data_IF_668430277330
#
_entry.id   IF_668430277330
#
_cell.length_a   1.000
_cell.length_b   1.000
_cell.length_c   1.000
_cell.angle_alpha   90.00
_cell.angle_beta   90.00
_cell.angle_gamma   90.00
#
_symmetry.space_group_name_H-M   'P 1'
#
loop_
_entity.id
_entity.type
_entity.pdbx_description
1 polymer ?
#
# COMPACT_ATOMS: atom_id res chain seq x y z
N UNK A 1 -0.31 -18.97 31.36
CA UNK A 1 0.21 -19.54 30.03
C UNK A 1 -1.30 -19.59 29.24
N UNK A 2 -2.34 -18.69 28.70
CA UNK A 2 -1.29 -18.57 27.19
C UNK A 2 -1.96 -17.38 26.32
N UNK A 3 -0.70 -16.35 26.29
CA UNK A 3 -0.89 -15.09 25.53
C UNK A 3 -1.01 -15.58 24.06
N UNK A 4 -2.65 -15.53 23.54
CA UNK A 4 -2.58 -15.78 22.22
C UNK A 4 -3.15 -14.55 21.34
N UNK A 5 -1.88 -14.10 20.48
CA UNK A 5 -2.03 -12.74 19.39
C UNK A 5 -3.97 -13.25 18.71
N UNK A 6 -4.63 -12.81 19.24
CA UNK A 6 -5.76 -12.54 18.39
C UNK A 6 -6.05 -11.43 17.11
N UNK A 7 -5.68 -12.18 15.95
CA UNK A 7 -5.88 -11.73 14.75
C UNK A 7 -6.88 -11.47 14.66
N UNK A 8 -6.50 -9.69 14.66
CA UNK A 8 -8.37 -8.85 13.96
C UNK A 8 -9.26 -9.75 12.97
N UNK A 9 -10.07 -9.95 13.80
CA UNK A 9 -11.34 -10.80 12.79
C UNK A 9 -11.93 -10.01 11.59
N UNK A 10 -11.58 -10.04 10.95
CA UNK A 10 -12.73 -9.31 9.32
C UNK A 10 -13.51 -10.15 9.57
N UNK A 11 -14.99 -8.73 10.30
CA UNK A 11 -16.38 -9.58 10.32
C UNK A 11 -17.17 -9.26 9.33
N UNK A 12 -17.08 -10.21 8.54
CA UNK A 12 -17.87 -10.58 7.60
C UNK A 12 -19.69 -10.10 7.07
N UNK A 13 -19.43 -8.66 7.02
CA UNK A 13 -20.89 -7.63 7.05
C UNK A 13 -21.56 -8.15 5.40
N UNK A 14 -22.26 -9.10 5.24
CA UNK A 14 -23.59 -9.41 4.36
C UNK A 14 -24.00 -7.75 3.58
N UNK A 15 -23.89 -6.83 3.19
CA UNK A 15 -24.64 -5.65 2.18
C UNK A 15 -23.77 -6.13 0.66
N UNK A 16 -24.62 -5.90 -0.01
CA UNK A 16 -24.06 -6.70 -1.31
C UNK A 16 -23.29 -4.94 -2.37
N UNK A 17 -21.78 -5.00 -1.67
CA UNK A 17 -21.01 -4.70 -2.85
C UNK A 17 -20.28 -5.61 -2.53
N UNK A 18 -19.27 -5.29 -3.77
CA UNK A 18 -17.49 -6.36 -3.50
C UNK A 18 -16.83 -5.26 -3.07
N UNK A 19 -16.36 -5.17 -1.47
CA UNK A 19 -15.36 -4.59 -0.93
C UNK A 19 -14.07 -4.21 -1.85
N UNK A 20 -14.05 -2.88 -2.09
CA UNK A 20 -12.76 -2.04 -2.98
C UNK A 20 -11.71 -2.81 -2.51
N UNK A 21 -10.64 -3.02 -3.54
CA UNK A 21 -9.18 -3.65 -2.91
C UNK A 21 -8.70 -2.86 -2.60
N UNK A 22 -7.64 -2.85 -0.93
CA UNK A 22 -7.75 -2.04 -0.40
C UNK A 22 -6.16 -1.35 -1.33
N UNK A 23 -6.26 -2.02 -2.48
CA UNK A 23 -4.59 -0.89 -3.02
C UNK A 23 -5.66 -0.86 -4.76
N UNK A 24 -4.99 0.26 -5.15
CA UNK A 24 -5.25 0.41 -6.40
C UNK A 24 -3.95 0.45 -7.20
N UNK A 25 -4.14 -0.27 -8.25
CA UNK A 25 -2.44 -0.14 -9.32
C UNK A 25 -2.34 -1.05 -9.96
N UNK A 26 -1.50 -1.81 -10.09
CA UNK A 26 -0.08 -0.96 -10.89
C UNK A 26 -0.22 0.50 -11.45
N UNK A 27 0.53 1.56 -11.09
CA UNK A 27 0.29 2.44 -12.13
C UNK A 27 2.04 2.78 -12.85
N UNK A 28 1.73 3.27 -13.61
CA UNK A 28 3.02 3.40 -15.02
C UNK A 28 3.49 4.93 -14.67
N UNK A 29 3.91 4.91 -13.30
CA UNK A 29 4.18 7.06 -12.98
C UNK A 29 5.13 6.61 -12.18
N UNK A 30 5.67 7.76 -11.52
CA UNK A 30 6.19 8.46 -10.18
C UNK A 30 6.09 8.93 -9.56
N UNK A 31 5.71 8.61 -7.72
CA UNK A 31 5.62 10.08 -7.39
C UNK A 31 7.12 10.79 -6.56
N UNK A 32 7.41 11.84 -6.88
CA UNK A 32 7.98 12.71 -6.14
C UNK A 32 7.01 13.61 -5.21
N UNK A 33 7.43 13.63 -3.73
CA UNK A 33 8.63 13.93 -3.11
C UNK A 33 9.71 12.47 -2.83
N UNK A 34 10.74 12.72 -2.42
CA UNK A 34 11.70 11.44 -1.36
C UNK A 34 10.61 10.66 -0.53
N UNK A 35 10.68 9.40 -0.91
CA UNK A 35 9.82 8.33 -0.20
C UNK A 35 10.19 8.44 1.39
N UNK A 36 8.93 8.36 2.33
CA UNK A 36 10.06 8.49 3.48
C UNK A 36 10.80 7.50 4.27
N UNK A 37 10.29 6.15 3.89
CA UNK A 37 11.15 5.19 4.31
C UNK A 37 11.29 3.87 3.06
N UNK A 38 12.55 3.32 2.81
CA UNK A 38 13.00 2.56 2.02
C UNK A 38 13.51 1.01 2.49
N UNK A 39 13.11 0.21 1.59
CA UNK A 39 13.55 -1.42 2.17
C UNK A 39 13.78 -2.23 0.68
N UNK A 40 14.55 -3.21 1.12
CA UNK A 40 15.11 -3.78 0.34
C UNK A 40 14.07 -5.48 0.53
N UNK A 41 13.11 -5.61 -0.32
CA UNK A 41 12.03 -6.81 0.64
C UNK A 41 12.28 -7.47 -0.95
N UNK A 42 11.81 -8.98 -0.03
CA UNK A 42 11.29 -10.15 -1.12
C UNK A 42 10.47 -9.83 -2.48
N UNK A 43 9.46 -9.74 -2.19
CA UNK A 43 8.17 -9.15 -2.37
C UNK A 43 7.24 -8.16 -2.36
N UNK A 44 6.32 -8.03 -3.68
CA UNK A 44 5.23 -6.88 -3.48
C UNK A 44 4.23 -6.63 -1.96
N UNK A 45 4.36 -8.14 -1.58
CA UNK A 45 3.02 -8.46 -0.51
C UNK A 45 3.97 -8.10 0.72
N UNK A 46 5.01 -7.72 1.05
CA UNK A 46 6.18 -7.55 2.17
C UNK A 46 6.17 -5.69 2.21
N UNK A 47 6.67 -5.42 0.82
CA UNK A 47 6.44 -3.50 0.78
C UNK A 47 4.83 -3.49 0.91
N UNK A 48 3.49 -3.83 0.36
CA UNK A 48 2.40 -3.71 0.64
C UNK A 48 2.07 -3.53 2.18
N UNK A 49 2.45 -4.61 3.13
CA UNK A 49 2.28 -5.01 4.39
C UNK A 49 3.28 -3.71 4.97
N UNK A 50 4.56 -3.15 4.77
CA UNK A 50 4.60 -2.12 5.81
C UNK A 50 4.32 -0.72 5.59
N UNK A 51 3.92 -0.76 4.23
CA UNK A 51 3.19 0.37 4.33
C UNK A 51 1.63 0.78 5.30
N UNK A 52 1.16 -1.18 5.27
CA UNK A 52 -0.06 -1.12 6.11
C UNK A 52 0.07 -0.66 7.67
N UNK A 53 1.15 -1.31 7.78
CA UNK A 53 2.15 -1.00 9.50
C UNK A 53 2.30 0.18 9.83
N UNK A 54 2.69 1.23 8.49
CA UNK A 54 3.11 2.70 8.97
C UNK A 54 2.41 3.64 8.57
N UNK A 55 1.22 3.58 9.93
CA UNK A 55 -0.21 4.79 9.32
C UNK A 55 -0.12 5.93 8.52
N UNK A 56 0.78 6.77 8.49
CA UNK A 56 1.58 7.70 7.65
C UNK A 56 1.07 7.32 5.88
N UNK A 57 1.65 5.95 6.00
CA UNK A 57 2.00 5.33 4.25
C UNK A 57 0.55 5.35 3.09
N UNK A 58 0.95 6.10 2.67
CA UNK A 58 -0.56 6.21 1.14
C UNK A 58 -0.30 5.58 0.18
N UNK A 59 0.89 5.52 -0.04
CA UNK A 59 1.67 4.62 -1.54
C UNK A 59 2.69 3.58 -1.31
N UNK A 60 3.34 3.45 -2.11
CA UNK A 60 4.12 2.31 -2.17
C UNK A 60 4.73 2.51 -4.30
N UNK A 61 6.16 2.50 -4.31
CA UNK A 61 7.30 2.08 -5.25
C UNK A 61 7.44 0.56 -5.22
N UNK A 62 7.07 -0.47 -5.82
CA UNK A 62 7.93 -1.64 -5.48
C UNK A 62 8.43 -2.19 -6.97
N UNK A 63 9.34 -2.57 -7.27
CA UNK A 63 10.24 -3.59 -8.28
C UNK A 63 10.97 -4.65 -7.92
N UNK A 64 10.08 -5.75 -8.58
CA UNK A 64 10.49 -7.67 -8.81
C UNK A 64 11.88 -7.48 -9.28
N UNK A 65 12.38 -6.81 -10.10
CA UNK A 65 13.55 -7.03 -11.32
C UNK A 65 14.77 -5.85 -11.24
N UNK A 66 13.83 -4.68 -10.56
CA UNK A 66 14.95 -3.62 -10.34
C UNK A 66 14.83 -3.00 -8.98
N UNK A 67 16.54 -2.59 -9.01
CA UNK A 67 16.90 -1.66 -7.61
C UNK A 67 17.49 -0.40 -7.37
N UNK A 68 17.01 0.53 -6.76
CA UNK A 68 17.54 1.89 -6.69
C UNK A 68 18.55 1.65 -5.14
N UNK A 69 19.58 2.05 -5.64
CA UNK A 69 20.71 1.94 -4.26
C UNK A 69 20.15 0.90 -3.68
N UNK A 70 20.17 -0.52 -4.32
CA UNK A 70 20.32 -1.86 -3.84
C UNK A 70 18.59 -1.74 -2.82
N UNK A 71 18.07 -1.36 -2.85
CA UNK A 71 16.18 -1.08 -2.50
C UNK A 71 15.40 -0.97 -3.54
N UNK A 72 14.15 -1.75 -3.23
CA UNK A 72 12.99 -2.14 -4.00
C UNK A 72 11.98 -1.67 -3.91
N UNK A 73 11.87 -1.41 -2.45
CA UNK A 73 10.39 -0.98 -1.93
C UNK A 73 10.49 0.57 -1.73
N UNK A 74 9.97 1.75 -1.62
CA UNK A 74 9.76 2.53 -1.64
C UNK A 74 8.16 2.89 -0.87
N UNK A 75 7.94 3.92 0.50
CA UNK A 75 7.07 4.07 0.98
C UNK A 75 6.82 5.33 0.87
N UNK A 76 5.41 5.86 0.64
CA UNK A 76 5.20 7.00 0.58
C UNK A 76 4.06 7.86 1.45
N UNK A 77 3.84 9.25 2.08
CA UNK A 77 2.45 10.00 2.67
C UNK A 77 1.93 10.36 1.60
N UNK A 78 2.00 10.72 -0.04
CA UNK A 78 1.36 11.24 -0.31
C UNK A 78 1.21 9.99 -1.68
N UNK A 79 0.10 10.55 -2.93
CA UNK A 79 -0.24 9.49 -3.76
C UNK A 79 -0.03 10.45 -4.92
N UNK A 80 0.89 11.59 -5.26
CA UNK A 80 0.82 12.57 -6.52
C UNK A 80 2.18 11.92 -6.91
N UNK A 81 1.59 11.72 -8.63
CA UNK A 81 1.65 10.96 -9.77
C UNK A 81 2.30 12.59 -10.28
N UNK A 82 3.78 12.77 -9.82
CA UNK A 82 4.56 14.14 -10.17
C UNK A 82 5.76 13.89 -11.69
N UNK A 83 6.10 13.11 -11.81
CA UNK A 83 6.89 11.89 -12.65
C UNK A 83 6.62 10.96 -13.49
N UNK A 84 7.66 10.96 -14.76
CA UNK A 84 7.49 9.99 -15.43
C UNK A 84 7.95 8.68 -14.93
N UNK A 85 7.60 7.77 -15.04
CA UNK A 85 7.71 6.44 -14.65
C UNK A 85 9.86 5.96 -14.59
N UNK A 86 9.67 5.10 -13.71
CA UNK A 86 11.71 4.72 -13.18
C UNK A 86 11.81 3.31 -13.44
N UNK A 87 12.55 2.97 -13.90
CA UNK A 87 13.05 1.79 -14.33
C UNK A 87 11.97 0.29 -14.66
N UNK A 88 11.52 -0.12 -13.91
CA UNK A 88 10.35 -0.89 -13.89
C UNK A 88 9.63 -1.02 -12.28
N UNK A 89 9.86 0.27 -12.02
CA UNK A 89 9.37 0.43 -10.77
C UNK A 89 7.51 0.92 -10.44
N UNK A 90 6.65 -0.12 -10.23
CA UNK A 90 5.46 0.68 -10.34
C UNK A 90 4.75 0.97 -8.97
N UNK A 91 3.53 2.01 -9.09
CA UNK A 91 2.99 2.97 -7.89
C UNK A 91 1.76 1.91 -7.36
N UNK A 92 1.70 1.99 -6.51
CA UNK A 92 0.50 1.35 -5.96
C UNK A 92 -0.27 2.33 -4.76
N UNK A 93 -1.30 2.32 -4.82
CA UNK A 93 -1.84 3.31 -4.18
C UNK A 93 -3.05 2.66 -2.67
N UNK A 94 -2.61 3.11 -1.66
CA UNK A 94 -3.52 2.46 -0.58
C UNK A 94 -5.00 3.35 -0.39
N UNK A 95 -6.10 2.77 -0.41
CA UNK A 95 -7.18 3.63 -0.21
C UNK A 95 -7.80 2.92 1.32
N UNK A 96 -8.03 3.73 2.37
CA UNK A 96 -8.46 3.15 3.15
C UNK A 96 -9.77 2.34 2.87
N UNK A 97 -10.04 0.94 3.79
CA UNK A 97 -11.20 -0.18 3.68
C UNK A 97 -12.45 1.47 3.77
N UNK A 98 -13.19 1.54 2.93
CA UNK A 98 -14.27 2.54 2.67
C UNK A 98 -15.03 2.18 4.03
N UNK A 99 -14.63 3.10 4.90
CA UNK A 99 -15.39 3.13 6.25
C UNK A 99 -17.05 4.16 5.35
N UNK A 100 -17.67 3.26 4.69
CA UNK A 100 -18.72 3.80 4.62
C UNK A 100 -19.45 4.41 5.44
N UNK A 101 -20.20 5.45 5.68
CA UNK A 101 -20.26 6.50 6.53
C UNK A 101 -21.66 6.10 5.91
N UNK A 102 -22.40 5.18 6.83
CA UNK A 102 -24.07 4.99 6.87
C UNK A 102 -24.65 6.30 6.85
N UNK A 103 -24.74 7.13 6.04
CA UNK A 103 -25.98 8.50 6.50
C UNK A 103 -27.37 7.71 7.25
N UNK A 104 -27.01 7.87 8.32
CA UNK A 104 -27.89 7.65 9.21
C UNK A 104 -29.27 8.16 8.47
N UNK A 105 -30.13 7.75 7.27
CA UNK A 105 -31.11 8.17 7.04
C UNK A 105 -32.29 7.51 8.17
#
# INVERSE_FOLDING_TARGET
DDTGDQYLTFQIYKVGHRPKAMWDGPFDTRIMPHPMSWYDLANITACKQHCVDEPSCTAISYSATDSYNGLNCFIYNTQDDTGDHYLTFQIYKVHPPEAYYVESG
#
